data_IF_763126773520
#
_entry.id   IF_763126773520
#
_cell.length_a   1.000
_cell.length_b   1.000
_cell.length_c   1.000
_cell.angle_alpha   90.00
_cell.angle_beta   90.00
_cell.angle_gamma   90.00
#
_symmetry.space_group_name_H-M   'P 1'
#
loop_
_entity.id
_entity.type
_entity.pdbx_description
1 polymer ?
#
# COMPACT_ATOMS: atom_id res chain seq x y z
N UNK A 1 -28.11 -26.90 -38.14
CA UNK A 1 -28.93 -27.26 -36.91
C UNK A 1 -28.21 -27.17 -35.33
N UNK A 2 -26.61 -27.09 -35.45
CA UNK A 2 -26.51 -27.65 -34.12
C UNK A 2 -25.62 -26.60 -33.48
N UNK A 3 -25.73 -25.36 -34.16
CA UNK A 3 -24.60 -23.85 -33.52
C UNK A 3 -25.98 -22.98 -32.49
N UNK A 4 -28.00 -23.24 -33.13
CA UNK A 4 -28.56 -22.88 -31.90
C UNK A 4 -29.10 -23.52 -30.81
N UNK A 5 -28.42 -24.61 -30.67
CA UNK A 5 -28.68 -25.49 -29.24
C UNK A 5 -27.21 -24.42 -28.20
N UNK A 6 -26.21 -24.32 -28.83
CA UNK A 6 -25.49 -23.79 -27.41
C UNK A 6 -25.32 -22.29 -27.48
N UNK A 7 -25.61 -21.30 -28.33
CA UNK A 7 -26.36 -20.04 -28.02
C UNK A 7 -27.37 -19.93 -26.70
N UNK A 8 -28.47 -21.00 -26.65
CA UNK A 8 -29.75 -21.13 -25.69
C UNK A 8 -28.99 -21.52 -24.37
N UNK A 9 -28.22 -22.59 -23.94
CA UNK A 9 -27.40 -22.70 -23.26
C UNK A 9 -26.58 -21.50 -22.13
N UNK A 10 -26.02 -20.83 -23.34
CA UNK A 10 -25.02 -19.44 -22.91
C UNK A 10 -25.71 -18.57 -22.20
N UNK A 11 -26.91 -18.38 -22.82
CA UNK A 11 -27.77 -17.07 -22.39
C UNK A 11 -28.25 -17.73 -21.24
N UNK A 12 -28.91 -19.13 -21.00
CA UNK A 12 -29.76 -19.39 -19.75
C UNK A 12 -28.70 -19.45 -18.98
N UNK A 13 -27.66 -19.58 -19.11
CA UNK A 13 -26.06 -19.58 -17.76
C UNK A 13 -25.87 -18.12 -17.54
N UNK A 14 -25.73 -17.21 -18.58
CA UNK A 14 -25.80 -15.96 -18.25
C UNK A 14 -26.96 -15.60 -17.61
N UNK A 15 -28.02 -15.68 -17.45
CA UNK A 15 -29.54 -14.96 -16.35
C UNK A 15 -29.93 -15.71 -15.50
N UNK A 16 -28.96 -16.95 -15.15
CA UNK A 16 -28.67 -17.44 -13.38
C UNK A 16 -27.90 -16.72 -12.83
N UNK A 17 -26.45 -16.61 -13.52
CA UNK A 17 -25.26 -15.79 -12.89
C UNK A 17 -25.99 -14.44 -12.84
N UNK A 18 -26.94 -13.24 -13.50
CA UNK A 18 -26.88 -12.07 -13.26
C UNK A 18 -28.36 -12.12 -12.42
N UNK A 19 -29.30 -13.24 -12.07
CA UNK A 19 -29.79 -13.67 -10.77
C UNK A 19 -29.31 -13.92 -9.29
N UNK A 20 -27.90 -14.41 -9.35
CA UNK A 20 -27.57 -14.86 -7.83
C UNK A 20 -26.65 -13.19 -7.70
N UNK A 21 -26.14 -12.27 -8.72
CA UNK A 21 -25.51 -10.85 -8.62
C UNK A 21 -26.52 -9.58 -7.79
N UNK A 22 -28.12 -9.95 -8.09
CA UNK A 22 -29.36 -8.68 -7.68
C UNK A 22 -30.35 -9.74 -6.82
N UNK A 23 -29.79 -10.69 -6.08
CA UNK A 23 -30.69 -11.06 -4.44
C UNK A 23 -29.65 -10.73 -3.69
N UNK A 24 -28.30 -9.94 -3.23
CA UNK A 24 -28.13 -9.28 -2.21
C UNK A 24 -29.08 -7.93 -2.18
N UNK A 25 -30.08 -8.54 -1.20
CA UNK A 25 -30.72 -7.21 -0.55
C UNK A 25 -29.84 -6.09 0.16
N UNK A 26 -30.45 -5.15 -0.07
CA UNK A 26 -30.10 -3.78 0.93
C UNK A 26 -30.09 -4.65 2.63
N UNK A 27 -29.68 -5.48 3.32
CA UNK A 27 -29.34 -5.74 4.18
C UNK A 27 -28.68 -6.16 5.01
N UNK A 28 -27.82 -5.46 5.63
CA UNK A 28 -26.80 -4.93 6.47
C UNK A 28 -25.64 -5.49 5.76
N UNK A 29 -24.52 -4.78 4.84
CA UNK A 29 -23.03 -5.83 5.10
C UNK A 29 -22.52 -5.86 6.07
N UNK A 30 -22.39 -7.14 6.94
CA UNK A 30 -22.12 -7.16 7.95
C UNK A 30 -20.16 -6.44 8.14
N UNK A 31 -20.33 -5.74 9.06
CA UNK A 31 -18.98 -5.13 9.19
C UNK A 31 -17.94 -6.22 9.16
N UNK A 32 -16.97 -5.58 8.73
CA UNK A 32 -15.43 -6.82 9.14
C UNK A 32 -15.20 -6.35 10.81
N UNK A 33 -16.05 -6.02 11.90
CA UNK A 33 -16.18 -6.26 13.42
C UNK A 33 -16.89 -7.14 13.32
N UNK A 34 -18.14 -7.60 13.28
CA UNK A 34 -19.31 -8.31 13.05
C UNK A 34 -18.99 -9.70 12.70
N UNK A 35 -18.14 -9.50 11.30
CA UNK A 35 -17.77 -10.98 11.10
C UNK A 35 -15.92 -11.16 11.59
N UNK A 36 -16.09 -10.36 12.19
CA UNK A 36 -14.31 -11.16 13.22
C UNK A 36 -15.09 -11.83 14.50
N UNK A 37 -16.21 -11.37 14.88
CA UNK A 37 -17.22 -11.41 16.33
C UNK A 37 -17.31 -12.86 16.06
N UNK A 38 -18.03 -13.08 14.94
CA UNK A 38 -18.57 -14.27 14.47
C UNK A 38 -17.94 -15.16 14.25
N UNK A 39 -16.83 -15.25 13.23
CA UNK A 39 -15.50 -16.37 13.35
C UNK A 39 -14.99 -17.02 14.40
N UNK A 40 -15.22 -16.81 15.52
CA UNK A 40 -14.24 -16.77 17.08
C UNK A 40 -15.24 -17.92 17.53
N UNK A 41 -17.10 -17.25 17.05
CA UNK A 41 -17.93 -18.64 18.07
C UNK A 41 -17.60 -20.08 18.55
N UNK A 42 -16.79 -20.50 17.31
CA UNK A 42 -16.91 -21.93 17.49
C UNK A 42 -15.86 -22.43 18.21
N UNK A 43 -14.99 -21.62 18.81
CA UNK A 43 -13.61 -21.85 19.04
C UNK A 43 -13.82 -22.64 20.65
N UNK A 44 -15.58 -22.42 21.13
CA UNK A 44 -15.48 -22.69 22.62
C UNK A 44 -16.12 -24.32 22.60
N UNK A 45 -15.27 -24.99 22.82
CA UNK A 45 -15.73 -26.43 22.94
C UNK A 45 -15.15 -26.72 24.94
N UNK A 46 -15.92 -27.01 25.23
CA UNK A 46 -15.72 -26.49 27.10
C UNK A 46 -14.33 -27.73 27.21
N UNK A 47 -13.20 -27.34 27.75
CA UNK A 47 -12.29 -28.23 28.12
C UNK A 47 -12.85 -29.13 29.48
N UNK A 48 -12.90 -30.26 29.50
CA UNK A 48 -13.83 -31.57 30.44
C UNK A 48 -12.56 -31.51 31.39
N UNK A 49 -10.94 -31.35 31.44
CA UNK A 49 -10.35 -31.42 31.87
C UNK A 49 -8.78 -30.14 32.14
N UNK A 50 -9.91 -29.31 32.49
CA UNK A 50 -8.25 -28.21 32.23
C UNK A 50 -8.01 -28.33 33.78
N UNK A 51 -6.62 -28.54 33.56
CA UNK A 51 -5.73 -28.52 35.06
C UNK A 51 -5.87 -27.12 34.96
N UNK A 52 -5.01 -26.33 36.15
CA UNK A 52 -4.86 -25.11 36.75
C UNK A 52 -3.74 -24.54 35.73
N UNK A 53 -3.78 -23.69 34.85
CA UNK A 53 -2.41 -23.17 34.45
C UNK A 53 -1.90 -21.76 34.83
N UNK A 54 -0.73 -22.43 35.37
CA UNK A 54 0.04 -22.08 36.22
C UNK A 54 0.69 -20.61 35.96
N UNK A 55 -0.53 -19.39 36.22
CA UNK A 55 0.02 -18.22 35.92
C UNK A 55 1.15 -17.72 35.75
N UNK A 56 2.31 -17.76 35.72
CA UNK A 56 3.74 -17.16 35.47
C UNK A 56 3.48 -15.77 35.57
N UNK A 57 3.13 -15.15 36.63
CA UNK A 57 3.25 -13.96 36.97
C UNK A 57 4.44 -13.61 37.14
N UNK A 58 5.58 -13.86 35.97
CA UNK A 58 6.90 -13.37 36.25
C UNK A 58 6.49 -11.85 36.64
N UNK A 59 6.57 -11.57 38.14
CA UNK A 59 7.05 -10.16 38.56
C UNK A 59 8.47 -10.06 38.24
N UNK A 60 8.89 -9.72 37.07
CA UNK A 60 10.33 -9.02 36.71
C UNK A 60 10.05 -7.76 37.69
N UNK A 61 11.32 -7.41 38.10
CA UNK A 61 11.75 -6.02 39.29
C UNK A 61 11.34 -5.04 37.98
N UNK A 62 10.15 -4.20 38.30
CA UNK A 62 10.16 -3.08 37.38
C UNK A 62 11.47 -2.27 37.49
N UNK A 63 11.98 -2.53 36.36
CA UNK A 63 12.83 -1.27 35.78
C UNK A 63 12.10 -0.21 35.67
N UNK A 64 12.32 0.88 36.51
CA UNK A 64 11.95 2.40 36.02
C UNK A 64 12.11 2.32 34.52
N UNK A 65 10.89 2.11 33.85
CA UNK A 65 10.96 2.82 32.37
C UNK A 65 10.88 3.69 31.96
N UNK A 66 12.10 4.70 32.73
CA UNK A 66 12.85 5.66 32.78
C UNK A 66 13.88 5.62 31.28
N UNK A 67 13.48 5.21 29.99
CA UNK A 67 13.74 6.30 29.26
C UNK A 67 14.38 5.33 28.24
N UNK A 68 14.02 4.04 27.56
CA UNK A 68 14.45 3.34 26.73
C UNK A 68 15.13 4.46 25.31
N UNK A 69 16.24 4.20 25.25
CA UNK A 69 16.50 5.12 24.41
C UNK A 69 16.28 4.56 22.52
N UNK A 70 15.17 4.81 21.82
CA UNK A 70 14.96 4.65 20.62
C UNK A 70 16.28 4.21 19.74
N UNK A 71 17.35 4.74 19.75
CA UNK A 71 18.51 4.22 18.96
C UNK A 71 18.88 2.48 19.94
N UNK A 72 18.33 2.41 20.43
CA UNK A 72 18.57 0.59 21.30
C UNK A 72 17.66 -0.57 21.05
N UNK A 73 16.27 0.36 20.35
CA UNK A 73 15.82 -0.83 19.54
C UNK A 73 16.00 -1.41 18.68
N UNK A 74 16.01 -3.10 18.52
CA UNK A 74 16.44 -3.67 17.37
C UNK A 74 15.07 -4.50 16.95
N UNK A 75 15.23 -4.92 15.80
CA UNK A 75 14.33 -5.67 15.22
C UNK A 75 14.57 -6.21 13.83
N UNK A 76 14.71 -7.44 14.21
CA UNK A 76 15.46 -8.23 13.16
C UNK A 76 15.02 -7.91 11.71
N UNK A 77 16.15 -7.82 11.02
CA UNK A 77 15.59 -8.20 9.19
C UNK A 77 14.72 -8.49 8.78
N UNK A 78 14.55 -9.86 9.36
CA UNK A 78 13.52 -11.11 8.83
C UNK A 78 11.73 -10.58 8.96
N UNK A 79 12.00 -9.84 9.75
CA UNK A 79 10.42 -9.32 10.62
C UNK A 79 10.17 -7.90 9.70
N UNK A 80 11.13 -6.59 9.92
CA UNK A 80 11.18 -5.35 9.13
C UNK A 80 12.15 -4.71 9.40
N UNK A 81 12.11 -3.44 9.49
CA UNK A 81 12.95 -2.29 8.93
C UNK A 81 12.72 -0.97 9.75
N UNK A 82 13.72 -0.73 10.72
CA UNK A 82 13.49 0.84 10.70
C UNK A 82 13.60 2.06 10.09
N UNK A 83 12.75 2.45 9.75
CA UNK A 83 12.99 3.42 8.66
C UNK A 83 13.54 4.78 9.28
N UNK A 84 12.89 5.20 10.63
CA UNK A 84 13.31 6.18 11.23
C UNK A 84 13.31 5.99 13.27
N UNK A 85 14.08 7.37 13.11
CA UNK A 85 13.89 7.39 15.27
C UNK A 85 14.55 8.49 15.23
N UNK A 86 13.32 8.78 16.15
CA UNK A 86 13.33 10.15 16.63
C UNK A 86 13.48 10.04 18.02
N UNK A 87 13.97 11.39 18.51
CA UNK A 87 14.13 11.53 20.01
C UNK A 87 13.23 13.06 20.35
N UNK A 88 12.45 12.18 21.53
CA UNK A 88 11.52 13.22 22.00
C UNK A 88 12.07 13.71 23.57
N UNK A 89 11.10 14.57 23.43
CA UNK A 89 11.56 15.61 24.90
C UNK A 89 10.63 15.00 25.96
N UNK A 90 9.82 14.36 25.98
CA UNK A 90 9.05 13.62 27.24
C UNK A 90 9.07 12.80 28.11
N UNK A 91 10.53 11.98 27.62
CA UNK A 91 10.76 10.40 27.70
C UNK A 91 9.75 9.05 27.33
N UNK A 92 8.71 9.31 26.80
CA UNK A 92 8.06 8.45 26.18
C UNK A 92 8.85 7.64 25.12
N UNK A 93 8.88 6.28 24.76
CA UNK A 93 8.95 5.71 23.76
C UNK A 93 7.42 5.14 22.72
N UNK A 94 7.72 5.77 21.55
CA UNK A 94 6.42 5.27 20.32
C UNK A 94 7.08 4.78 19.62
N UNK A 95 6.81 2.96 19.66
CA UNK A 95 6.86 2.50 18.12
C UNK A 95 5.99 2.64 17.19
N UNK A 96 6.37 3.12 16.24
CA UNK A 96 4.85 2.78 14.97
C UNK A 96 5.38 1.64 13.70
N UNK A 97 4.59 1.22 14.05
CA UNK A 97 4.60 -0.46 12.97
C UNK A 97 3.58 -0.04 11.82
N UNK A 98 4.24 0.13 10.64
CA UNK A 98 3.45 -0.29 9.33
C UNK A 98 3.22 -1.27 9.29
N UNK A 99 2.18 -1.75 8.46
CA UNK A 99 1.69 -3.08 7.78
C UNK A 99 1.30 -2.93 6.14
N UNK A 100 1.64 -4.12 5.74
CA UNK A 100 0.87 -4.75 4.57
C UNK A 100 -0.43 -5.08 5.32
N UNK A 101 -1.75 -4.42 4.56
CA UNK A 101 -2.67 -5.04 5.11
C UNK A 101 -3.36 -5.88 4.49
N UNK A 102 -4.00 -7.01 5.08
CA UNK A 102 -4.39 -8.05 4.39
C UNK A 102 -3.44 -9.05 3.70
N UNK A 103 -2.40 -9.19 3.94
CA UNK A 103 -0.74 -9.66 3.38
C UNK A 103 -0.90 -10.46 4.77
N UNK A 104 -0.41 -12.05 4.35
CA UNK A 104 -0.74 -12.96 5.39
C UNK A 104 0.70 -12.79 6.14
N UNK A 105 2.24 -13.10 5.24
CA UNK A 105 3.52 -12.57 6.01
C UNK A 105 3.61 -11.46 6.37
N UNK A 106 2.69 -10.24 5.89
CA UNK A 106 3.09 -9.14 6.84
C UNK A 106 2.47 -8.46 8.28
N UNK A 107 1.52 -9.53 8.10
CA UNK A 107 0.77 -9.45 9.26
C UNK A 107 1.63 -10.42 10.22
N UNK A 108 2.13 -11.53 9.86
CA UNK A 108 2.76 -12.68 10.76
C UNK A 108 4.07 -11.94 11.16
N UNK A 109 5.21 -11.19 9.92
CA UNK A 109 5.95 -10.30 10.71
C UNK A 109 5.63 -9.17 11.59
N UNK A 110 4.59 -8.33 11.43
CA UNK A 110 3.79 -7.69 12.36
C UNK A 110 3.74 -8.04 13.64
N UNK A 111 3.33 -9.03 14.00
CA UNK A 111 2.85 -10.23 15.26
C UNK A 111 4.55 -10.30 15.84
N UNK A 112 5.37 -10.48 15.34
CA UNK A 112 6.89 -11.58 15.03
C UNK A 112 7.71 -10.16 15.91
N UNK A 113 7.33 -8.61 14.99
CA UNK A 113 7.88 -7.67 15.88
C UNK A 113 7.19 -6.97 17.41
N UNK A 114 5.76 -6.91 17.34
CA UNK A 114 5.33 -7.00 18.52
C UNK A 114 5.48 -7.64 19.48
N UNK A 115 5.69 -9.07 18.94
CA UNK A 115 6.08 -10.33 20.13
C UNK A 115 7.47 -9.72 20.67
N UNK A 116 8.81 -9.43 19.75
CA UNK A 116 10.13 -9.13 20.21
C UNK A 116 9.84 -7.73 21.24
N UNK A 117 9.27 -6.55 20.74
CA UNK A 117 8.77 -5.38 21.52
C UNK A 117 8.28 -5.66 22.63
N UNK A 118 7.79 -6.84 23.05
CA UNK A 118 7.43 -7.39 24.45
C UNK A 118 8.66 -7.71 25.16
N UNK A 119 8.67 -8.85 24.57
CA UNK A 119 10.15 -9.70 25.23
C UNK A 119 11.38 -9.04 25.93
N UNK A 120 11.78 -8.41 24.92
CA UNK A 120 12.76 -7.52 25.02
C UNK A 120 12.81 -5.97 25.86
N UNK A 121 11.94 -5.53 25.76
CA UNK A 121 11.49 -4.18 26.09
C UNK A 121 10.24 -3.93 26.87
N UNK A 122 9.32 -4.90 27.21
CA UNK A 122 8.49 -4.55 28.37
C UNK A 122 7.65 -3.58 27.27
N UNK A 123 7.09 -3.61 25.98
CA UNK A 123 6.34 -2.35 25.23
C UNK A 123 4.97 -3.75 25.51
N UNK A 124 4.07 -3.59 26.04
CA UNK A 124 2.99 -4.27 26.39
C UNK A 124 1.49 -3.45 25.81
N UNK A 125 1.65 -1.75 25.75
CA UNK A 125 0.44 -1.03 25.44
C UNK A 125 1.05 -1.22 23.58
N UNK A 126 -0.66 -1.96 23.52
CA UNK A 126 -0.73 -1.68 21.73
C UNK A 126 -1.54 -0.92 21.28
N UNK A 127 -1.25 0.25 20.46
CA UNK A 127 -2.36 0.71 20.07
C UNK A 127 -3.04 0.47 18.08
N UNK A 128 -3.87 0.33 18.39
CA UNK A 128 -4.56 -0.80 17.30
C UNK A 128 -5.44 0.34 16.25
N UNK A 129 -4.75 0.20 15.06
CA UNK A 129 -5.55 0.98 13.79
C UNK A 129 -6.37 0.11 13.49
N UNK A 130 -7.99 0.63 12.66
CA UNK A 130 -9.21 -0.16 12.72
C UNK A 130 -9.50 -0.28 13.77
N UNK A 131 -9.10 -0.75 15.16
CA UNK A 131 -9.81 -1.03 16.09
C UNK A 131 -10.61 0.21 17.02
N UNK A 132 -11.82 -0.34 16.89
CA UNK A 132 -13.00 0.90 17.82
C UNK A 132 -13.27 0.91 18.82
N UNK A 133 -12.69 -0.22 19.99
CA UNK A 133 -12.77 -0.68 21.35
C UNK A 133 -11.24 -1.50 21.67
N UNK A 134 -10.98 -1.39 22.87
CA UNK A 134 -9.92 -2.08 23.95
C UNK A 134 -9.89 -3.65 23.89
N UNK A 135 -11.09 -3.95 23.19
CA UNK A 135 -11.16 -5.90 23.30
C UNK A 135 -9.99 -6.29 22.36
N UNK A 136 -10.00 -7.32 23.83
CA UNK A 136 -9.34 -8.65 23.45
C UNK A 136 -9.99 -10.09 23.38
N UNK A 137 -9.01 -11.16 23.14
CA UNK A 137 -9.73 -12.50 23.34
C UNK A 137 -8.86 -12.71 24.53
N UNK A 138 -8.61 -12.47 25.42
CA UNK A 138 -8.46 -13.10 26.78
C UNK A 138 -9.33 -14.12 27.33
N UNK A 139 -10.25 -13.85 27.46
CA UNK A 139 -11.30 -14.89 27.42
C UNK A 139 -11.29 -16.14 26.92
N UNK A 140 -11.11 -16.51 26.06
CA UNK A 140 -10.87 -17.40 25.08
C UNK A 140 -9.61 -18.52 25.76
N UNK A 141 -8.69 -18.26 25.95
CA UNK A 141 -7.34 -18.51 27.29
C UNK A 141 -7.89 -19.70 27.92
N UNK A 142 -8.62 -19.43 28.84
CA UNK A 142 -9.43 -20.11 29.71
C UNK A 142 -10.32 -21.74 29.31
N UNK A 143 -10.47 -20.77 27.61
CA UNK A 143 -11.55 -22.06 27.15
C UNK A 143 -11.00 -22.59 25.98
N UNK A 144 -9.99 -22.59 25.73
CA UNK A 144 -9.27 -23.12 24.23
C UNK A 144 -7.92 -23.35 24.77
N UNK A 145 -7.25 -24.50 24.33
CA UNK A 145 -5.58 -24.82 24.30
C UNK A 145 -4.77 -23.59 23.31
N UNK A 146 -3.87 -23.47 23.08
CA UNK A 146 -2.93 -22.35 23.36
C UNK A 146 -2.86 -23.21 21.56
N UNK A 147 -2.77 -24.30 21.20
CA UNK A 147 -2.81 -24.84 19.81
C UNK A 147 -4.04 -24.57 19.20
N UNK A 148 -5.05 -25.14 19.64
CA UNK A 148 -6.15 -24.57 18.92
C UNK A 148 -6.63 -23.17 18.61
N UNK A 149 -6.09 -22.21 19.42
CA UNK A 149 -6.25 -20.80 19.45
C UNK A 149 -5.61 -20.21 18.17
N UNK A 150 -4.29 -20.80 18.25
CA UNK A 150 -3.38 -20.63 17.06
C UNK A 150 -3.48 -21.30 15.58
N UNK A 151 -3.96 -22.20 15.46
CA UNK A 151 -4.42 -22.53 14.02
C UNK A 151 -5.49 -22.04 13.68
N UNK A 152 -6.47 -21.71 14.95
CA UNK A 152 -7.93 -20.64 13.99
C UNK A 152 -7.29 -19.02 13.96
N UNK A 153 -6.29 -18.84 14.82
CA UNK A 153 -5.87 -17.54 14.67
C UNK A 153 -4.98 -17.26 12.85
N UNK A 154 -4.20 -18.40 13.01
CA UNK A 154 -3.18 -18.48 11.72
C UNK A 154 -4.23 -18.36 10.46
N UNK A 155 -5.63 -19.29 10.67
CA UNK A 155 -6.58 -19.37 9.72
C UNK A 155 -7.37 -17.79 9.10
N UNK A 156 -7.36 -17.10 10.50
CA UNK A 156 -8.23 -16.14 10.27
C UNK A 156 -7.06 -14.75 9.87
N UNK A 157 -6.12 -14.99 9.89
CA UNK A 157 -4.66 -14.18 9.72
C UNK A 157 -4.97 -14.16 7.88
N UNK A 158 -4.71 -15.71 6.98
CA UNK A 158 -5.15 -16.00 6.08
C UNK A 158 -6.32 -15.38 5.72
N UNK A 159 -7.24 -15.25 5.67
CA UNK A 159 -8.93 -15.15 5.17
C UNK A 159 -8.67 -13.49 5.18
N UNK A 160 -7.34 -13.12 5.84
CA UNK A 160 -8.01 -11.49 6.04
C UNK A 160 -8.79 -11.06 6.77
N UNK A 161 -9.49 -11.68 7.80
CA UNK A 161 -10.28 -10.92 8.90
C UNK A 161 -9.22 -10.93 10.02
N UNK A 162 -8.30 -11.43 10.57
CA UNK A 162 -6.94 -11.08 11.85
C UNK A 162 -6.15 -10.18 11.11
N UNK A 163 -6.10 -9.17 12.04
CA UNK A 163 -4.49 -8.84 12.06
C UNK A 163 -3.55 -9.05 12.90
N UNK A 164 -2.13 -8.62 12.64
CA UNK A 164 -0.68 -9.19 13.33
C UNK A 164 -1.25 -9.39 14.51
N UNK A 165 -1.80 -8.00 15.04
CA UNK A 165 -2.35 -7.94 16.54
C UNK A 165 -3.01 -9.02 17.17
N UNK A 166 -4.27 -8.93 16.42
CA UNK A 166 -5.32 -10.29 16.84
C UNK A 166 -4.66 -11.41 16.91
N UNK A 167 -3.54 -11.85 16.33
CA UNK A 167 -2.98 -13.21 15.86
C UNK A 167 -2.34 -13.58 17.25
N UNK A 168 -1.63 -12.23 17.77
CA UNK A 168 -0.50 -11.92 19.28
C UNK A 168 -2.12 -12.16 20.42
N UNK A 169 -2.35 -11.83 20.52
CA UNK A 169 -3.47 -11.45 21.54
C UNK A 169 -4.49 -12.65 21.83
N UNK A 170 -4.81 -13.35 20.59
CA UNK A 170 -4.98 -15.27 20.55
C UNK A 170 -4.42 -15.80 21.04
N UNK A 171 -3.31 -16.28 19.83
CA UNK A 171 -2.11 -17.44 19.53
C UNK A 171 -0.72 -16.98 21.13
N UNK A 172 -0.98 -16.23 22.42
CA UNK A 172 -0.54 -16.11 22.88
C UNK A 172 -0.80 -15.70 24.13
N UNK A 173 0.30 -15.90 25.67
CA UNK A 173 -0.54 -15.85 26.50
C UNK A 173 0.37 -14.17 27.26
N UNK A 174 0.48 -13.55 26.58
CA UNK A 174 1.29 -12.24 26.79
C UNK A 174 0.67 -10.92 27.33
N UNK A 175 0.67 -10.33 28.71
CA UNK A 175 -0.11 -9.52 29.13
C UNK A 175 -0.06 -8.10 28.45
N UNK A 176 -0.75 -8.06 27.20
CA UNK A 176 -0.93 -7.01 26.48
C UNK A 176 -2.36 -6.17 26.70
N UNK A 177 -2.38 -4.68 26.88
CA UNK A 177 -3.09 -3.77 27.20
C UNK A 177 -3.10 -3.53 25.50
N UNK A 178 -4.53 -4.04 24.53
CA UNK A 178 -5.02 -3.44 23.12
C UNK A 178 -5.86 -2.38 23.56
N UNK A 179 -5.12 -1.21 22.47
CA UNK A 179 -6.38 -0.22 22.73
C UNK A 179 -6.31 0.15 21.24
N UNK A 180 -8.00 0.50 21.15
CA UNK A 180 -8.67 0.71 19.68
C UNK A 180 -7.82 2.59 19.68
N UNK A 181 -7.60 2.39 18.47
CA UNK A 181 -7.55 4.34 17.82
C UNK A 181 -8.42 4.87 17.24
N UNK A 182 -9.34 3.75 16.38
CA UNK A 182 -10.30 4.27 15.27
C UNK A 182 -11.22 4.93 16.06
N UNK A 183 -11.45 6.60 15.64
CA UNK A 183 -12.84 6.88 15.71
C UNK A 183 -14.29 6.75 14.43
N UNK A 184 -14.65 5.69 15.30
CA UNK A 184 -16.49 5.41 14.33
C UNK A 184 -16.88 6.03 13.88
N UNK A 185 -17.37 7.38 14.17
CA UNK A 185 -17.84 8.37 13.26
C UNK A 185 -17.09 8.68 12.46
N UNK A 186 -15.91 8.89 12.43
CA UNK A 186 -14.96 9.47 10.82
C UNK A 186 -14.83 8.02 10.12
N UNK A 187 -14.76 6.50 10.68
CA UNK A 187 -14.92 5.59 9.97
C UNK A 187 -16.55 5.30 9.26
N UNK A 188 -17.43 5.28 9.88
CA UNK A 188 -19.37 5.42 9.18
C UNK A 188 -19.19 6.84 8.35
N UNK A 189 -18.04 7.35 8.63
CA UNK A 189 -18.19 8.84 7.23
C UNK A 189 -18.13 8.58 6.33
N UNK A 190 -16.75 7.79 6.19
CA UNK A 190 -15.54 7.48 4.94
C UNK A 190 -16.30 5.79 4.68
N UNK A 191 -16.71 5.24 5.17
CA UNK A 191 -17.80 4.23 4.81
C UNK A 191 -19.64 4.73 4.10
N UNK A 192 -19.75 5.87 4.51
CA UNK A 192 -20.99 6.95 3.61
C UNK A 192 -20.50 7.43 2.65
N UNK A 193 -19.04 8.18 2.83
CA UNK A 193 -18.52 8.41 1.27
C UNK A 193 -18.56 7.80 0.46
N UNK A 194 -17.22 6.93 0.86
CA UNK A 194 -17.80 5.37 -0.26
C UNK A 194 -18.76 4.94 -0.92
N UNK A 195 -19.85 4.62 -0.50
CA UNK A 195 -21.43 4.14 -0.95
C UNK A 195 -21.87 5.13 -1.53
N UNK A 196 -21.63 6.78 -1.42
CA UNK A 196 -22.44 7.74 -2.42
C UNK A 196 -21.52 8.10 -3.19
N UNK A 197 -20.23 7.80 -3.74
CA UNK A 197 -19.41 7.34 -4.61
C UNK A 197 -19.75 6.18 -4.78
N UNK A 198 -19.92 5.06 -5.13
CA UNK A 198 -20.48 4.00 -5.49
C UNK A 198 -21.88 3.82 -6.21
N UNK A 199 -22.96 4.44 -5.82
CA UNK A 199 -24.06 5.13 -6.81
C UNK A 199 -23.78 5.82 -7.96
N UNK A 200 -22.95 6.19 -8.40
CA UNK A 200 -22.83 6.69 -9.67
C UNK A 200 -21.16 6.72 -10.36
N UNK A 201 -20.48 5.55 -9.23
CA UNK A 201 -18.83 5.55 -10.04
C UNK A 201 -18.61 5.08 -11.37
N UNK A 202 -19.86 4.19 -11.43
CA UNK A 202 -19.55 3.43 -13.26
C UNK A 202 -20.31 4.26 -14.48
N UNK A 203 -20.94 5.52 -14.33
CA UNK A 203 -21.60 5.83 -15.11
C UNK A 203 -20.84 7.56 -15.01
N UNK A 204 -19.99 7.78 -14.18
CA UNK A 204 -19.08 8.76 -14.28
C UNK A 204 -17.48 8.47 -14.52
N UNK A 205 -17.23 7.08 -14.19
CA UNK A 205 -15.90 6.57 -14.80
C UNK A 205 -16.66 6.53 -16.57
N UNK A 206 -17.64 5.51 -17.13
CA UNK A 206 -17.67 5.94 -18.72
C UNK A 206 -17.67 7.38 -19.01
N UNK A 207 -18.11 8.73 -18.53
CA UNK A 207 -18.50 9.89 -19.32
C UNK A 207 -16.64 9.96 -18.98
N UNK A 208 -15.72 9.82 -18.25
CA UNK A 208 -14.69 10.31 -18.22
C UNK A 208 -14.05 9.61 -19.15
N UNK A 209 -13.91 8.43 -19.08
CA UNK A 209 -13.21 7.58 -20.34
C UNK A 209 -13.58 7.87 -21.65
N UNK A 210 -15.02 8.49 -21.74
CA UNK A 210 -15.28 9.09 -23.21
C UNK A 210 -14.76 10.68 -23.60
N UNK A 211 -14.19 11.38 -22.28
CA UNK A 211 -13.54 12.30 -22.45
C UNK A 211 -11.99 12.09 -22.48
N UNK A 212 -11.22 11.43 -22.14
CA UNK A 212 -10.03 10.71 -22.30
C UNK A 212 -9.80 10.53 -23.82
N UNK A 213 -10.47 9.41 -24.17
CA UNK A 213 -10.64 9.31 -25.40
C UNK A 213 -11.17 10.25 -26.79
N UNK A 214 -11.61 11.56 -26.17
CA UNK A 214 -11.76 12.84 -26.98
C UNK A 214 -10.55 13.84 -26.51
N UNK A 215 -10.11 13.82 -25.41
CA UNK A 215 -8.45 14.27 -25.43
C UNK A 215 -7.21 13.90 -26.79
N UNK A 216 -7.21 12.26 -26.63
CA UNK A 216 -6.95 11.17 -26.88
C UNK A 216 -6.40 11.82 -28.56
N UNK A 217 -7.58 12.17 -29.29
CA UNK A 217 -8.10 12.43 -30.63
C UNK A 217 -7.55 13.97 -30.87
N UNK A 218 -7.17 14.93 -29.79
CA UNK A 218 -7.35 16.30 -30.19
C UNK A 218 -5.28 15.93 -30.23
N UNK A 219 -4.86 15.53 -29.06
CA UNK A 219 -3.31 15.51 -28.97
C UNK A 219 -2.13 15.49 -30.02
N UNK A 220 -3.03 15.02 -31.06
CA UNK A 220 -2.02 15.29 -32.79
C UNK A 220 -2.36 15.82 -33.30
N UNK A 221 -2.86 16.86 -33.12
CA UNK A 221 -3.48 18.66 -33.41
C UNK A 221 -2.86 19.57 -32.80
N UNK A 222 -2.42 19.00 -31.47
CA UNK A 222 -1.94 19.93 -30.32
C UNK A 222 -0.39 20.07 -29.93
N UNK A 223 -0.43 18.93 -29.49
CA UNK A 223 0.98 18.47 -28.88
C UNK A 223 2.25 18.49 -30.47
N UNK A 224 2.94 19.03 -29.84
CA UNK A 224 4.46 18.44 -30.96
C UNK A 224 4.75 17.07 -30.80
N UNK A 225 5.84 16.68 -31.71
CA UNK A 225 6.55 15.15 -31.76
C UNK A 225 7.37 15.02 -29.96
N UNK A 226 7.72 15.49 -29.79
CA UNK A 226 8.49 15.43 -28.11
C UNK A 226 6.94 15.32 -27.33
N UNK A 227 5.95 16.03 -27.24
CA UNK A 227 4.84 15.20 -26.15
C UNK A 227 4.07 14.13 -26.59
N UNK A 228 3.85 13.72 -28.10
CA UNK A 228 2.90 12.76 -28.45
C UNK A 228 4.36 11.57 -28.43
N UNK A 229 5.76 11.77 -28.00
CA UNK A 229 6.51 10.68 -27.67
C UNK A 229 6.27 10.07 -26.34
N UNK A 230 6.38 11.38 -25.52
CA UNK A 230 6.01 11.17 -23.87
C UNK A 230 4.60 10.42 -23.93
N UNK A 231 3.76 11.28 -24.29
CA UNK A 231 2.53 10.56 -24.18
C UNK A 231 2.61 8.51 -24.34
N UNK A 232 2.95 8.75 -25.62
CA UNK A 232 3.04 7.05 -26.26
C UNK A 232 3.77 6.13 -25.14
N UNK A 233 4.77 6.72 -24.33
CA UNK A 233 5.50 6.18 -23.55
C UNK A 233 5.05 6.27 -21.98
N UNK A 234 4.18 6.82 -22.00
CA UNK A 234 3.66 6.72 -20.72
C UNK A 234 2.24 5.63 -20.45
N UNK A 235 1.47 5.55 -21.85
CA UNK A 235 0.90 5.10 -22.18
C UNK A 235 1.39 3.50 -22.15
N UNK A 236 2.19 3.24 -22.93
CA UNK A 236 2.90 1.73 -22.30
C UNK A 236 3.49 1.28 -21.29
N UNK A 237 3.78 2.29 -20.53
CA UNK A 237 4.25 2.13 -18.58
C UNK A 237 2.59 1.64 -18.01
N UNK A 238 1.97 2.48 -18.10
CA UNK A 238 0.27 2.45 -17.79
C UNK A 238 -0.06 0.90 -17.86
N UNK A 239 0.24 0.70 -19.65
CA UNK A 239 -0.82 -0.65 -20.14
C UNK A 239 0.26 -1.72 -19.19
N UNK A 240 1.21 -1.39 -18.52
CA UNK A 240 2.52 -2.66 -18.37
C UNK A 240 2.86 -3.06 -19.85
N UNK A 241 3.26 -2.27 -20.49
CA UNK A 241 3.74 -3.04 -22.05
C UNK A 241 5.47 -2.69 -21.66
N UNK A 242 5.71 -2.21 -20.85
CA UNK A 242 6.88 -1.64 -20.69
C UNK A 242 6.88 -1.50 -18.86
N UNK A 243 7.91 -1.92 -18.25
CA UNK A 243 8.66 -2.13 -17.27
C UNK A 243 8.56 -0.44 -16.65
N UNK A 244 8.99 -0.94 -14.93
CA UNK A 244 9.15 1.00 -14.36
C UNK A 244 10.59 1.14 -14.68
N UNK A 245 11.96 0.53 -14.75
CA UNK A 245 13.02 0.73 -14.77
C UNK A 245 13.17 1.25 -16.88
N UNK A 246 12.29 0.58 -17.53
CA UNK A 246 12.08 0.88 -18.71
C UNK A 246 12.02 2.82 -19.01
N UNK A 247 10.74 2.85 -18.41
CA UNK A 247 10.22 4.04 -18.08
C UNK A 247 10.96 5.35 -17.58
N UNK A 248 11.48 4.82 -17.01
CA UNK A 248 12.19 5.64 -16.00
C UNK A 248 13.89 5.99 -16.32
N UNK A 249 14.13 5.18 -16.91
CA UNK A 249 15.32 5.32 -17.87
C UNK A 249 15.02 6.33 -19.70
N UNK A 250 14.13 6.01 -19.71
CA UNK A 250 13.61 6.82 -20.46
C UNK A 250 13.18 8.28 -20.03
N UNK A 251 12.58 8.62 -18.83
CA UNK A 251 12.58 10.17 -18.41
C UNK A 251 13.76 10.60 -17.91
N UNK A 252 14.98 10.11 -17.76
CA UNK A 252 16.35 10.19 -17.34
C UNK A 252 16.77 10.90 -18.71
N UNK A 253 17.00 9.76 -19.91
CA UNK A 253 17.32 10.43 -21.01
C UNK A 253 16.72 11.62 -21.77
N UNK A 254 15.32 11.66 -21.19
CA UNK A 254 14.85 12.94 -21.78
C UNK A 254 15.03 14.55 -21.02
N UNK A 255 15.43 13.74 -19.58
CA UNK A 255 15.59 14.92 -18.70
C UNK A 255 17.08 15.73 -19.11
N UNK A 256 17.77 14.33 -19.68
CA UNK A 256 19.39 14.78 -20.15
C UNK A 256 18.95 15.51 -21.17
N UNK A 257 18.69 15.12 -22.26
CA UNK A 257 18.13 15.71 -23.50
C UNK A 257 17.88 17.16 -23.60
N UNK A 258 17.06 17.33 -22.38
CA UNK A 258 16.81 18.84 -22.17
C UNK A 258 17.46 19.72 -21.22
N UNK A 259 18.75 19.27 -20.74
CA UNK A 259 19.65 19.98 -19.81
C UNK A 259 18.59 20.13 -18.80
N UNK A 260 18.04 19.36 -18.14
CA UNK A 260 16.92 18.97 -16.69
C UNK A 260 17.86 19.26 -15.62
N UNK A 261 18.07 19.99 -14.73
CA UNK A 261 19.28 19.15 -13.64
C UNK A 261 18.73 18.12 -12.78
N UNK A 262 19.40 16.90 -13.16
CA UNK A 262 18.67 15.70 -12.40
C UNK A 262 19.04 15.56 -10.92
N UNK A 263 19.86 16.86 -10.82
CA UNK A 263 20.53 16.01 -8.77
C UNK A 263 19.27 16.57 -7.91
N UNK A 264 18.27 17.51 -8.38
CA UNK A 264 17.33 17.51 -7.42
C UNK A 264 16.25 16.29 -6.97
N UNK A 265 16.68 15.19 -8.41
CA UNK A 265 15.68 14.23 -7.95
C UNK A 265 16.83 12.97 -8.04
N UNK A 266 17.04 13.08 -6.44
CA UNK A 266 18.81 12.09 -6.38
C UNK A 266 18.21 10.82 -6.15
N UNK A 267 16.78 10.14 -5.59
CA UNK A 267 16.41 9.01 -5.48
C UNK A 267 16.39 8.46 -7.43
N UNK A 268 15.85 9.06 -8.15
CA UNK A 268 15.95 8.75 -9.53
C UNK A 268 17.07 8.57 -10.27
N UNK A 269 18.16 9.19 -10.24
CA UNK A 269 19.55 9.24 -10.33
C UNK A 269 19.97 7.60 -9.57
N UNK A 270 20.01 7.48 -8.06
CA UNK A 270 20.43 6.78 -8.02
C UNK A 270 19.73 5.40 -8.42
N UNK A 271 18.38 5.42 -8.73
CA UNK A 271 18.05 3.87 -9.24
C UNK A 271 18.37 3.46 -9.94
N UNK A 272 18.32 4.89 -11.26
CA UNK A 272 19.27 4.88 -12.76
C UNK A 272 20.57 4.34 -12.53
N UNK A 273 21.37 4.68 -11.92
CA UNK A 273 22.85 4.33 -11.24
C UNK A 273 22.94 3.36 -11.17
N UNK A 274 22.29 2.49 -10.19
CA UNK A 274 22.20 1.20 -9.35
C UNK A 274 21.91 0.44 -10.33
N UNK A 275 20.54 0.29 -11.37
CA UNK A 275 20.79 -0.50 -12.53
C UNK A 275 21.35 -0.59 -13.90
N UNK A 276 22.35 0.18 -13.98
CA UNK A 276 23.34 0.61 -15.22
C UNK A 276 24.59 -0.37 -14.19
N UNK A 277 24.84 -0.43 -12.93
CA UNK A 277 25.85 -0.78 -12.40
C UNK A 277 25.65 -2.38 -12.14
N UNK A 278 24.46 -2.55 -12.13
CA UNK A 278 23.75 -4.16 -11.85
C UNK A 278 24.25 -4.81 -13.15
N UNK A 279 24.19 -4.56 -14.18
CA UNK A 279 24.15 -4.75 -15.77
C UNK A 279 25.90 -5.62 -15.97
N UNK A 280 26.87 -4.98 -15.15
CA UNK A 280 28.42 -5.06 -14.98
C UNK A 280 28.40 -6.08 -13.74
N UNK A 281 27.45 -6.62 -12.67
CA UNK A 281 27.81 -7.14 -11.64
C UNK A 281 27.62 -8.62 -11.81
N UNK A 282 28.23 -9.63 -11.42
CA UNK A 282 27.03 -11.08 -11.49
C UNK A 282 27.82 -11.48 -10.37
N UNK A 283 26.40 -10.89 -9.38
CA UNK A 283 26.11 -11.27 -7.89
C UNK A 283 26.14 -12.96 -7.35
N UNK A 284 25.86 -13.60 -7.98
CA UNK A 284 26.60 -15.13 -8.06
C UNK A 284 28.17 -14.90 -7.37
N UNK A 285 29.04 -14.74 -8.25
CA UNK A 285 30.38 -14.36 -7.94
C UNK A 285 30.61 -13.57 -6.82
N UNK A 286 29.97 -12.47 -7.00
CA UNK A 286 30.66 -11.73 -5.25
C UNK A 286 30.09 -12.24 -4.09
N UNK A 287 28.63 -12.91 -4.13
CA UNK A 287 28.21 -14.12 -2.93
C UNK A 287 28.78 -14.65 -2.53
N UNK A 288 29.52 -15.81 -3.81
CA UNK A 288 31.14 -17.13 -3.50
C UNK A 288 32.13 -16.36 -3.47
N UNK A 289 32.22 -15.12 -3.27
CA UNK A 289 33.92 -14.82 -3.04
C UNK A 289 34.70 -15.04 -4.31
N UNK A 290 34.46 -15.19 -6.02
CA UNK A 290 35.30 -15.26 -6.59
C UNK A 290 35.00 -14.23 -7.74
N UNK A 291 34.49 -13.14 -7.45
CA UNK A 291 34.50 -11.76 -8.44
C UNK A 291 36.01 -11.57 -8.66
N UNK A 292 36.02 -10.67 -9.80
CA UNK A 292 36.82 -9.57 -9.76
C UNK A 292 37.04 -8.67 -9.20
N UNK A 293 38.25 -7.78 -9.16
CA UNK A 293 38.54 -6.52 -8.07
C UNK A 293 37.72 -5.89 -8.81
N UNK A 294 37.61 -5.48 -10.06
CA UNK A 294 36.15 -4.35 -11.20
C UNK A 294 35.32 -4.79 -10.57
N UNK A 295 34.50 -5.76 -10.50
CA UNK A 295 33.27 -6.54 -10.24
C UNK A 295 33.09 -5.88 -8.95
N UNK A 296 33.83 -6.42 -7.63
CA UNK A 296 33.60 -5.82 -6.64
C UNK A 296 33.88 -4.29 -6.42
N UNK A 297 34.49 -3.39 -7.58
CA UNK A 297 34.66 -1.73 -7.37
C UNK A 297 32.80 -2.05 -7.73
N UNK A 298 32.48 -2.24 -8.54
CA UNK A 298 31.08 -1.75 -9.64
C UNK A 298 29.78 -1.97 -8.22
N UNK A 299 30.37 -3.45 -7.46
CA UNK A 299 29.17 -4.02 -6.59
C UNK A 299 29.59 -2.97 -5.47
N UNK A 300 30.57 -2.57 -4.64
CA UNK A 300 30.54 -1.35 -3.61
C UNK A 300 29.70 -0.03 -3.99
N UNK A 301 29.86 0.66 -5.73
CA UNK A 301 29.20 1.13 -6.06
C UNK A 301 27.69 0.95 -5.71
N UNK A 302 27.44 -0.12 -6.60
CA UNK A 302 25.37 -0.36 -6.65
C UNK A 302 24.99 -0.40 -5.72
N UNK A 303 25.93 -0.83 -4.28
CA UNK A 303 25.48 -0.74 -2.38
C UNK A 303 25.44 0.62 -2.48
N UNK A 304 26.35 1.05 -2.37
CA UNK A 304 25.85 3.12 -2.20
C UNK A 304 24.67 3.42 -2.90
N UNK A 305 24.52 3.23 -3.94
CA UNK A 305 23.46 3.54 -4.52
C UNK A 305 21.95 3.60 -4.29
N UNK A 306 22.29 1.89 -3.96
CA UNK A 306 20.39 1.26 -3.54
C UNK A 306 20.62 1.58 -2.15
N UNK A 307 21.55 1.86 -1.47
CA UNK A 307 21.36 2.33 0.35
C UNK A 307 21.21 3.37 0.49
N UNK A 308 21.39 4.34 -0.58
CA UNK A 308 20.89 5.94 -0.78
C UNK A 308 19.47 6.04 -1.17
N UNK A 309 18.87 4.74 -2.30
CA UNK A 309 17.62 5.56 -2.29
C UNK A 309 16.61 4.79 -1.45
N UNK A 310 15.90 5.78 -1.31
CA UNK A 310 14.55 5.90 -0.40
C UNK A 310 12.78 5.84 -1.72
N UNK A 311 12.46 4.86 -1.43
CA UNK A 311 11.19 4.10 -2.78
C UNK A 311 10.48 5.35 -2.35
N UNK A 312 10.05 5.18 -0.89
CA UNK A 312 8.85 6.22 -1.01
C UNK A 312 8.96 8.28 -1.39
N UNK A 313 10.11 8.53 -1.50
CA UNK A 313 10.75 10.01 -2.47
C UNK A 313 10.55 9.69 -3.89
N UNK A 314 11.23 8.66 -4.34
CA UNK A 314 11.20 8.09 -5.72
C UNK A 314 10.17 7.96 -6.01
N UNK A 315 8.86 7.36 -5.53
CA UNK A 315 8.03 7.86 -6.07
C UNK A 315 7.09 9.07 -6.05
N UNK A 316 7.35 10.03 -4.83
CA UNK A 316 7.51 11.65 -5.29
C UNK A 316 7.88 11.93 -6.68
N UNK A 317 9.14 12.03 -7.12
CA UNK A 317 10.26 12.54 -7.73
C UNK A 317 9.59 12.15 -8.91
N UNK A 318 8.95 10.72 -9.52
CA UNK A 318 8.82 10.67 -10.46
C UNK A 318 7.47 11.75 -11.38
N UNK A 319 6.92 11.75 -11.04
CA UNK A 319 5.64 12.72 -11.13
C UNK A 319 5.82 14.38 -11.28
N UNK A 320 6.80 14.38 -10.30
CA UNK A 320 7.67 15.89 -10.56
C UNK A 320 8.98 15.57 -11.73
N UNK A 321 9.37 15.19 -12.29
CA UNK A 321 10.31 14.79 -13.54
C UNK A 321 9.69 14.58 -14.81
N UNK A 322 7.92 14.11 -14.69
CA UNK A 322 7.30 13.74 -16.21
C UNK A 322 6.72 15.40 -15.93
N UNK A 323 5.88 15.45 -15.14
CA UNK A 323 6.26 16.90 -15.03
C UNK A 323 6.91 18.07 -16.14
N UNK A 324 7.93 18.01 -15.04
CA UNK A 324 9.02 19.01 -15.76
C UNK A 324 8.92 19.38 -16.59
N UNK A 325 9.77 17.50 -17.69
CA UNK A 325 9.71 17.27 -18.66
C UNK A 325 8.79 17.38 -19.53
N UNK A 326 7.79 17.30 -19.30
CA UNK A 326 6.64 17.77 -19.85
C UNK A 326 6.60 19.07 -20.29
N UNK A 327 6.41 19.97 -19.33
CA UNK A 327 6.31 21.97 -19.64
C UNK A 327 7.57 22.56 -19.77
N UNK A 328 9.04 21.49 -20.33
CA UNK A 328 10.03 22.09 -20.56
C UNK A 328 9.84 21.72 -22.16
N UNK A 329 9.11 20.82 -22.58
CA UNK A 329 9.20 20.43 -24.26
C UNK A 329 7.63 20.95 -24.91
N UNK A 330 7.08 21.57 -23.88
CA UNK A 330 5.90 22.48 -24.44
C UNK A 330 6.21 23.73 -25.10
N UNK A 331 5.85 23.56 -26.37
CA UNK A 331 6.00 25.27 -26.94
C UNK A 331 5.14 25.86 -26.62
N UNK A 332 4.23 26.34 -26.42
CA UNK A 332 2.58 27.23 -26.20
C UNK A 332 1.70 26.93 -25.19
N UNK A 333 0.72 27.34 -25.22
CA UNK A 333 -0.26 27.52 -24.19
C UNK A 333 -1.27 26.56 -24.77
N UNK A 334 -1.51 26.02 -25.62
CA UNK A 334 -2.52 25.18 -26.51
C UNK A 334 -2.31 23.53 -25.78
N UNK A 335 -0.59 23.64 -25.96
CA UNK A 335 -0.03 22.21 -25.78
C UNK A 335 -0.05 22.09 -23.73
N UNK A 336 0.18 23.38 -23.29
CA UNK A 336 0.48 23.04 -21.56
C UNK A 336 -0.91 23.17 -21.43
N UNK A 337 -2.04 23.30 -21.72
CA UNK A 337 -3.47 23.42 -22.01
C UNK A 337 -3.97 22.00 -21.51
N UNK A 338 -3.26 21.40 -23.09
CA UNK A 338 -3.71 20.07 -23.27
C UNK A 338 -2.96 18.65 -22.32
N UNK A 339 -2.19 19.34 -21.88
CA UNK A 339 -1.32 18.34 -20.69
C UNK A 339 -1.79 18.85 -19.11
N UNK A 340 -2.83 20.02 -18.89
CA UNK A 340 -3.21 19.52 -17.50
C UNK A 340 -4.98 19.14 -17.80
N UNK A 341 -5.29 19.56 -19.02
CA UNK A 341 -6.94 18.58 -18.87
C UNK A 341 -6.32 17.53 -18.99
N UNK A 342 -5.57 16.46 -19.55
CA UNK A 342 -5.17 14.80 -19.33
C UNK A 342 -4.57 14.68 -18.26
N UNK A 343 -3.97 15.67 -17.43
CA UNK A 343 -3.50 14.81 -15.65
C UNK A 343 -4.72 14.83 -15.19
N UNK A 344 -5.64 16.21 -15.63
CA UNK A 344 -6.82 16.30 -14.52
C UNK A 344 -7.89 15.07 -14.86
N UNK A 345 -8.07 14.70 -16.36
CA UNK A 345 -9.06 13.20 -16.63
C UNK A 345 -8.43 12.24 -15.80
N UNK A 346 -7.16 12.24 -15.35
CA UNK A 346 -6.25 11.17 -15.44
C UNK A 346 -6.89 10.86 -13.57
N UNK A 347 -6.46 11.89 -13.22
CA UNK A 347 -6.71 12.01 -11.51
C UNK A 347 -8.03 11.79 -11.26
N UNK A 348 -8.96 12.24 -11.98
CA UNK A 348 -10.58 12.02 -11.87
C UNK A 348 -10.71 10.61 -11.91
N UNK A 349 -10.45 9.99 -12.70
CA UNK A 349 -10.17 8.69 -13.13
C UNK A 349 -9.99 8.17 -11.98
N UNK A 350 -8.76 8.51 -11.48
CA UNK A 350 -8.06 7.78 -10.22
C UNK A 350 -9.21 8.25 -8.70
N UNK A 351 -9.69 9.11 -8.96
CA UNK A 351 -10.78 9.63 -7.34
C UNK A 351 -11.57 8.22 -7.62
N UNK A 352 -11.98 8.20 -8.55
CA UNK A 352 -13.39 7.09 -8.83
C UNK A 352 -13.42 5.69 -8.88
N UNK A 353 -11.35 5.73 -9.21
CA UNK A 353 -11.17 4.19 -8.54
C UNK A 353 -10.61 3.75 -7.34
N UNK A 354 -10.74 4.83 -6.50
CA UNK A 354 -10.04 5.36 -4.68
C UNK A 354 -8.46 4.81 -5.32
N UNK A 355 -7.75 5.01 -6.27
CA UNK A 355 -6.33 4.96 -6.02
C UNK A 355 -5.80 6.33 -6.37
N UNK A 356 -6.03 7.38 -5.61
CA UNK A 356 -5.79 8.96 -5.75
C UNK A 356 -4.35 8.71 -4.58
N UNK A 357 -3.52 9.27 -5.10
CA UNK A 357 -2.15 9.75 -3.96
C UNK A 357 -2.02 10.83 -3.86
N UNK A 358 -0.99 10.56 -2.26
CA UNK A 358 -1.15 12.24 -1.57
C UNK A 358 -0.93 13.22 -2.74
N UNK A 359 0.11 12.98 -3.68
CA UNK A 359 0.47 13.84 -4.76
C UNK A 359 -0.54 15.00 -5.80
N UNK A 360 -1.10 13.62 -6.35
CA UNK A 360 -2.36 13.59 -7.38
C UNK A 360 -3.49 14.49 -6.52
N UNK A 361 -3.84 14.62 -5.25
CA UNK A 361 -5.02 15.03 -4.49
C UNK A 361 -4.15 16.57 -4.20
N UNK A 362 -3.03 16.78 -4.15
CA UNK A 362 -2.36 18.20 -3.57
C UNK A 362 -2.38 18.84 -4.89
N UNK A 363 -2.43 18.54 -5.66
CA UNK A 363 -2.51 19.05 -7.33
C UNK A 363 -4.11 19.17 -7.66
N UNK A 364 -5.25 18.39 -7.11
CA UNK A 364 -6.44 18.89 -7.64
C UNK A 364 -6.85 20.04 -6.64
N UNK A 365 -6.36 19.82 -5.35
CA UNK A 365 -6.28 21.49 -4.41
C UNK A 365 -6.23 22.45 -4.73
N UNK A 366 -4.57 22.42 -5.00
CA UNK A 366 -3.83 23.10 -5.64
C UNK A 366 -4.42 23.96 -7.20
N UNK A 367 -4.73 23.17 -8.09
CA UNK A 367 -5.47 23.10 -9.44
C UNK A 367 -7.12 22.87 -9.80
N UNK A 368 -7.79 23.33 -9.21
CA UNK A 368 -9.73 22.97 -8.83
C UNK A 368 -9.88 23.29 -10.46
N UNK A 369 -9.13 24.51 -10.92
CA UNK A 369 -9.82 24.84 -12.25
C UNK A 369 -9.56 24.31 -13.32
N UNK A 370 -8.73 23.16 -13.49
CA UNK A 370 -8.27 22.16 -14.25
C UNK A 370 -9.22 20.89 -14.52
N UNK A 371 -10.55 20.62 -13.27
CA UNK A 371 -10.83 19.69 -12.95
C UNK A 371 -12.64 20.26 -13.26
N UNK A 372 -12.92 21.74 -13.89
CA UNK A 372 -14.00 22.32 -14.37
C UNK A 372 -13.57 22.22 -15.93
N UNK A 373 -14.98 21.57 -16.48
CA UNK A 373 -15.15 21.30 -17.68
C UNK A 373 -14.88 22.67 -18.58
N UNK A 374 -15.56 23.73 -17.81
CA UNK A 374 -15.66 24.85 -18.60
C UNK A 374 -14.41 26.00 -18.95
N UNK A 375 -13.21 25.21 -17.98
CA UNK A 375 -12.19 26.09 -18.40
C UNK A 375 -11.41 25.46 -19.49
N UNK A 376 -11.96 24.01 -19.94
CA UNK A 376 -11.92 23.45 -21.18
C UNK A 376 -11.97 23.73 -22.70
N UNK A 377 -13.14 24.68 -22.77
CA UNK A 377 -13.84 24.95 -23.97
C UNK A 377 -13.35 26.70 -24.31
N UNK A 378 -12.28 27.03 -22.99
CA UNK A 378 -12.36 28.78 -23.63
C UNK A 378 -10.95 28.53 -24.46
#
# INVERSE_FOLDING_TARGET
MSNLKQSRKIVLFLLIFVSVVILCSPLYAESIWEKRKSSIQNITKPQEDAEPVETTEKILETQDVDTIDPSEIFIPEQYGTIIETHRGTNGKLIVHIQDAHANYEGQMNSASIIKSLIEDYDLNLILGEGHIDDGDYKYLRDRSSLEDRTEVADGLVRDGYFTGINYLDLATDYATKIQGLEDKALYDAHVDALWEIDKFKDMAGEYIEKLIVASDLVKPHIYNEALLDLDSKKKDYDSENIDLLDYYAYLYQKAEEQEIPLYVFPNFQNLIKASELEKGIDLVKVGDGSASDEEMDLYSEYIEATKELNINELFKEEPLLEDTVQDTVAENQDQKKLLRVSKALSIMKNFLKIKVVPEEYEYFIANKGDFDPAFWAD
#
